data_IF_709722494596
#
_entry.id   IF_709722494596
#
_cell.length_a   1.000
_cell.length_b   1.000
_cell.length_c   1.000
_cell.angle_alpha   90.00
_cell.angle_beta   90.00
_cell.angle_gamma   90.00
#
_symmetry.space_group_name_H-M   'P 1'
#
loop_
_entity.id
_entity.type
_entity.pdbx_description
1 polymer ?
#
# COMPACT_ATOMS: atom_id res chain seq x y z
N UNK A 1 -2.13 -10.37 11.87
CA UNK A 1 -3.32 -10.20 12.53
C UNK A 1 -2.66 -7.87 12.33
N UNK A 2 -2.25 -7.51 13.25
CA UNK A 2 -2.06 -6.06 13.52
C UNK A 2 -1.73 -5.68 12.35
N UNK A 3 -0.38 -5.93 11.07
CA UNK A 3 0.05 -5.33 9.92
C UNK A 3 -1.14 -5.53 8.66
N UNK A 4 -2.26 -5.70 9.08
CA UNK A 4 -3.46 -5.44 8.27
C UNK A 4 -4.57 -4.75 8.71
N UNK A 5 -4.54 -4.53 10.23
CA UNK A 5 -5.39 -3.39 10.46
C UNK A 5 -4.94 -1.81 9.85
N UNK A 6 -3.44 -1.64 9.86
CA UNK A 6 -2.92 -0.32 9.87
C UNK A 6 -2.86 -0.71 8.50
N UNK A 7 -2.66 -1.43 7.56
CA UNK A 7 -3.03 -1.33 5.98
C UNK A 7 -4.63 -0.74 5.91
N UNK A 8 -5.02 -1.34 6.20
CA UNK A 8 -7.03 -0.45 6.06
C UNK A 8 -7.24 0.90 6.82
N UNK A 9 -6.28 1.46 7.63
CA UNK A 9 -6.41 2.52 8.36
C UNK A 9 -6.07 3.68 7.15
N UNK A 10 -4.68 3.36 6.74
CA UNK A 10 -3.74 3.75 5.35
C UNK A 10 -5.02 3.81 4.11
N UNK A 11 -5.44 2.90 3.79
CA UNK A 11 -6.16 3.16 2.71
C UNK A 11 -7.77 3.80 2.98
N UNK A 12 -8.46 3.98 4.04
CA UNK A 12 -9.41 4.76 4.91
C UNK A 12 -9.10 6.22 4.57
N UNK A 13 -8.00 6.40 4.96
CA UNK A 13 -7.27 8.05 4.74
C UNK A 13 -6.99 8.32 3.52
N UNK A 14 -6.45 7.69 2.68
CA UNK A 14 -6.17 7.67 1.31
C UNK A 14 -7.60 7.58 0.38
N UNK A 15 -8.31 6.50 0.89
CA UNK A 15 -9.99 7.31 0.05
C UNK A 15 -10.55 8.44 0.34
N UNK A 16 -10.74 9.06 1.19
CA UNK A 16 -11.28 10.52 1.25
C UNK A 16 -10.84 11.49 0.39
N UNK A 17 -9.16 11.37 0.59
CA UNK A 17 -8.42 12.41 0.04
C UNK A 17 -7.02 11.88 -0.38
N UNK A 18 -6.33 12.34 -1.38
CA UNK A 18 -5.14 12.28 -1.99
C UNK A 18 -3.88 13.20 -1.05
N UNK A 19 -2.86 12.06 -0.62
CA UNK A 19 -1.82 12.90 0.29
C UNK A 19 -0.42 12.61 -0.07
N UNK A 20 0.69 13.82 0.38
CA UNK A 20 1.88 13.54 0.61
C UNK A 20 2.03 12.26 1.58
N UNK A 21 3.40 11.80 1.56
CA UNK A 21 3.50 10.81 2.57
C UNK A 21 3.52 11.43 3.74
N UNK A 22 4.60 12.64 3.80
CA UNK A 22 4.09 13.27 5.34
C UNK A 22 2.76 13.62 5.80
N UNK A 23 1.83 14.22 4.99
CA UNK A 23 0.78 14.68 5.27
C UNK A 23 -0.04 13.49 5.99
N UNK A 24 0.24 12.22 4.84
CA UNK A 24 -0.31 10.81 5.72
C UNK A 24 0.12 10.65 7.25
N UNK A 25 1.22 10.86 7.34
CA UNK A 25 1.92 10.20 8.29
C UNK A 25 1.32 10.95 9.50
N UNK A 26 1.20 12.44 9.12
CA UNK A 26 0.76 13.25 10.37
C UNK A 26 -0.71 12.81 10.23
N UNK A 27 -1.64 12.61 9.48
CA UNK A 27 -3.14 12.49 9.67
C UNK A 27 -3.20 10.75 10.45
N UNK A 28 -2.35 9.78 9.87
CA UNK A 28 -2.15 8.63 10.99
C UNK A 28 -2.36 8.79 12.71
N UNK A 29 -1.17 9.65 12.67
CA UNK A 29 -0.43 9.78 14.49
C UNK A 29 -1.87 10.23 14.46
N UNK A 30 -2.32 11.72 14.19
CA UNK A 30 -3.56 12.32 14.89
C UNK A 30 -5.01 11.65 15.09
N UNK A 31 -5.05 10.65 13.85
CA UNK A 31 -6.26 9.93 13.83
C UNK A 31 -6.12 8.72 14.64
N UNK A 32 -5.51 8.00 14.56
CA UNK A 32 -5.06 7.04 15.21
C UNK A 32 -4.08 6.59 16.34
N UNK A 33 -3.77 7.25 16.87
CA UNK A 33 -2.82 7.53 17.63
C UNK A 33 -1.54 6.13 18.53
N UNK A 34 -2.86 5.50 18.71
CA UNK A 34 -2.44 4.18 19.33
C UNK A 34 -2.00 2.91 18.67
N UNK A 35 -2.25 3.20 17.65
CA UNK A 35 -1.69 2.05 16.31
C UNK A 35 -0.86 2.77 15.75
N UNK A 36 -0.30 3.77 15.51
CA UNK A 36 0.53 4.52 15.14
C UNK A 36 1.61 4.59 16.05
N UNK A 37 1.75 4.97 17.27
CA UNK A 37 2.54 5.59 18.08
C UNK A 37 4.25 5.08 17.81
N UNK A 38 4.79 5.73 18.01
CA UNK A 38 5.98 5.31 17.69
C UNK A 38 6.38 5.05 16.00
N UNK A 39 5.61 4.90 14.92
CA UNK A 39 5.38 4.96 13.88
C UNK A 39 6.47 6.13 12.59
N UNK A 40 7.63 5.92 12.21
CA UNK A 40 8.65 6.55 11.71
C UNK A 40 8.00 7.11 10.26
N UNK A 41 8.52 7.91 9.67
CA UNK A 41 8.73 8.19 8.21
C UNK A 41 8.91 6.74 7.29
N UNK A 42 9.83 6.62 8.12
CA UNK A 42 10.43 5.37 7.19
C UNK A 42 10.27 4.21 7.10
N UNK A 43 9.48 3.26 8.17
CA UNK A 43 8.56 2.30 8.71
C UNK A 43 7.69 2.63 7.53
N UNK A 44 6.47 4.03 7.95
CA UNK A 44 5.56 4.09 7.25
C UNK A 44 6.00 3.22 5.53
N UNK A 45 6.91 4.37 5.26
CA UNK A 45 7.35 4.22 3.41
C UNK A 45 7.73 2.75 2.98
N UNK A 46 8.63 1.98 3.99
CA UNK A 46 8.79 1.04 3.66
C UNK A 46 8.20 -0.28 4.31
N UNK A 47 7.86 -0.11 5.04
CA UNK A 47 6.54 -1.87 5.52
C UNK A 47 5.34 -1.99 4.87
N UNK A 48 4.72 -0.35 5.38
CA UNK A 48 3.53 -0.85 4.85
C UNK A 48 2.88 0.24 3.42
N UNK A 49 3.84 1.07 3.10
CA UNK A 49 3.43 1.78 1.63
C UNK A 49 3.87 0.64 0.37
N UNK A 50 4.99 0.12 0.92
CA UNK A 50 5.65 -0.39 0.01
C UNK A 50 4.74 -1.89 -0.12
N UNK A 51 4.30 -2.73 0.01
CA UNK A 51 3.40 -3.52 0.57
C UNK A 51 1.78 -3.01 -0.26
N UNK A 52 1.49 -1.97 -0.07
CA UNK A 52 0.52 -1.50 -0.43
C UNK A 52 0.47 -1.31 -2.17
N UNK A 53 1.73 -0.73 -2.49
CA UNK A 53 2.12 -0.62 -3.72
C UNK A 53 2.54 -1.69 -4.70
N UNK A 54 3.01 -2.93 -4.05
CA UNK A 54 3.11 -3.93 -4.99
C UNK A 54 1.56 -4.62 -4.95
N UNK A 55 0.80 -4.45 -4.15
CA UNK A 55 -0.48 -4.97 -4.26
C UNK A 55 -1.09 -4.09 -5.33
N UNK A 56 -0.89 -2.34 -6.09
CA UNK A 56 -1.79 -1.99 -6.57
C UNK A 56 -2.62 -1.31 -5.73
N UNK A 57 -2.73 -1.28 -4.63
CA UNK A 57 -3.85 -0.45 -4.31
C UNK A 57 -3.37 0.89 -3.81
N UNK A 58 -2.44 1.55 -3.91
CA UNK A 58 -2.10 2.75 -3.84
C UNK A 58 -1.24 3.22 -5.19
N UNK A 59 -1.52 4.20 -5.54
CA UNK A 59 -0.36 4.76 -6.76
C UNK A 59 0.18 6.40 -6.43
N UNK A 60 1.35 6.71 -6.27
CA UNK A 60 2.14 7.85 -6.31
C UNK A 60 1.92 8.63 -7.90
N UNK A 61 0.99 9.69 -7.79
CA UNK A 61 0.95 10.39 -8.79
C UNK A 61 1.73 11.98 -8.80
N UNK A 62 2.59 12.21 -9.49
CA UNK A 62 3.10 13.63 -9.72
C UNK A 62 2.15 14.40 -10.07
N UNK A 63 1.83 15.60 -9.42
CA UNK A 63 0.97 16.53 -9.39
C UNK A 63 1.94 18.15 -9.58
N UNK A 64 1.44 18.74 -11.04
CA UNK A 64 2.08 20.19 -10.56
C UNK A 64 1.01 21.28 -11.30
N UNK A 65 -0.01 20.58 -10.28
CA UNK A 65 -0.66 21.93 -10.09
C UNK A 65 -0.26 23.36 -9.26
N UNK A 66 -0.14 24.12 -9.46
CA UNK A 66 0.21 25.43 -8.74
C UNK A 66 -0.70 25.81 -7.27
N UNK A 67 -1.55 25.67 -7.14
CA UNK A 67 -2.42 26.18 -5.66
C UNK A 67 -1.98 24.80 -5.41
N UNK A 68 -1.92 23.91 -5.27
CA UNK A 68 -1.90 22.04 -4.54
C UNK A 68 -0.03 22.52 -4.12
N UNK A 69 0.64 22.80 -5.51
CA UNK A 69 1.62 23.44 -4.64
C UNK A 69 2.67 23.83 -3.83
N UNK A 70 1.71 25.07 -4.02
CA UNK A 70 2.32 26.36 -3.22
C UNK A 70 1.72 26.11 -1.35
N UNK A 71 0.23 25.49 -1.59
CA UNK A 71 -0.39 25.18 -0.32
C UNK A 71 1.02 23.51 0.28
N UNK A 72 1.11 23.16 -0.46
CA UNK A 72 1.97 21.74 0.39
C UNK A 72 3.46 22.45 0.52
N UNK A 73 4.02 23.61 -0.49
CA UNK A 73 5.27 24.25 0.15
C UNK A 73 5.16 24.62 1.47
N UNK A 74 4.19 25.51 1.59
CA UNK A 74 4.03 26.69 3.09
C UNK A 74 3.61 25.59 4.29
N UNK A 75 3.31 24.23 3.63
CA UNK A 75 3.07 22.94 5.07
C UNK A 75 4.28 22.71 5.22
N UNK A 76 5.52 22.91 4.40
CA UNK A 76 7.07 21.90 4.70
C UNK A 76 6.59 20.63 3.95
N UNK A 77 5.41 20.46 2.80
CA UNK A 77 5.55 18.88 2.67
C UNK A 77 6.22 18.60 1.37
N UNK A 78 7.04 19.73 0.83
CA UNK A 78 7.82 19.83 -0.70
C UNK A 78 9.46 19.41 -0.04
N UNK A 79 9.85 18.93 -1.06
CA UNK A 79 11.65 18.81 -1.00
C UNK A 79 12.21 19.70 -1.69
N UNK A 80 13.37 19.59 -2.21
CA UNK A 80 14.53 20.88 -2.58
C UNK A 80 13.99 20.36 -4.47
N UNK A 81 13.98 18.98 -4.98
CA UNK A 81 13.60 18.34 -6.09
C UNK A 81 12.62 18.97 -6.76
N UNK A 82 11.34 18.73 -5.32
CA UNK A 82 10.07 18.73 -5.87
C UNK A 82 10.04 20.54 -6.30
N UNK A 83 10.73 21.37 -5.20
CA UNK A 83 10.58 23.02 -5.60
C UNK A 83 11.07 23.20 -6.68
N UNK A 84 12.21 22.50 -7.28
CA UNK A 84 12.82 22.92 -8.58
C UNK A 84 11.96 22.68 -9.52
N UNK A 85 11.04 21.61 -9.68
CA UNK A 85 10.21 21.10 -10.66
C UNK A 85 8.84 21.68 -10.49
N UNK A 86 8.48 22.65 -9.39
CA UNK A 86 7.05 22.57 -9.11
C UNK A 86 5.86 21.15 -9.14
N UNK A 87 6.48 20.53 -8.46
CA UNK A 87 5.64 18.85 -8.74
C UNK A 87 5.52 18.43 -7.19
N UNK A 88 4.58 18.12 -6.86
CA UNK A 88 3.80 17.36 -5.48
C UNK A 88 3.76 16.12 -5.98
N UNK A 89 4.02 14.80 -5.15
CA UNK A 89 3.81 13.45 -5.30
C UNK A 89 3.10 12.79 -4.07
N UNK A 90 1.57 13.12 -5.00
CA UNK A 90 0.31 12.66 -4.51
C UNK A 90 -0.04 11.09 -4.12
N UNK A 91 -0.14 10.66 -2.85
CA UNK A 91 -1.07 9.28 -2.70
C UNK A 91 -1.76 9.23 -3.41
N UNK A 92 -2.51 8.11 -3.79
CA UNK A 92 -3.87 8.03 -4.08
C UNK A 92 -4.44 6.34 -4.19
N UNK A 93 -5.46 6.15 -3.13
CA UNK A 93 -6.12 4.43 -3.30
C UNK A 93 -6.94 4.67 -4.83
N UNK A 94 -6.81 2.86 -5.46
CA UNK A 94 -6.99 2.65 -6.36
C UNK A 94 -8.52 2.85 -6.65
N UNK A 95 -9.09 2.98 -7.54
CA UNK A 95 -10.48 3.67 -7.55
C UNK A 95 -11.81 2.49 -7.32
N UNK A 96 -11.01 1.07 -7.92
CA UNK A 96 -12.05 0.37 -7.33
C UNK A 96 -11.80 -0.51 -5.61
N UNK A 97 -11.19 0.61 -5.04
CA UNK A 97 -10.93 0.18 -3.42
C UNK A 97 -11.48 1.56 -2.68
N UNK A 98 -12.07 2.62 -3.64
CA UNK A 98 -11.83 3.99 -2.73
C UNK A 98 -13.33 4.02 -2.56
N UNK A 99 -14.34 4.01 -3.10
CA UNK A 99 -15.48 3.05 -2.41
C UNK A 99 -15.89 2.05 -1.42
N UNK A 100 -15.28 1.32 -1.43
CA UNK A 100 -14.97 0.54 0.19
C UNK A 100 -14.23 0.81 1.33
N UNK A 101 -13.52 1.28 1.55
CA UNK A 101 -12.53 2.32 2.22
C UNK A 101 -13.09 3.55 2.82
N UNK A 102 -14.04 4.08 1.89
CA UNK A 102 -14.61 5.73 2.00
C UNK A 102 -15.31 5.58 3.43
N UNK A 103 -16.51 5.11 3.41
CA UNK A 103 -17.02 4.68 4.64
C UNK A 103 -16.60 3.32 5.52
N UNK A 104 -15.70 3.03 5.52
CA UNK A 104 -15.66 1.60 6.47
C UNK A 104 -15.00 2.69 7.70
N UNK A 105 -15.83 1.94 8.91
CA UNK A 105 -15.78 2.57 10.31
C UNK A 105 -14.39 2.14 10.74
N UNK A 106 -13.57 2.16 12.23
CA UNK A 106 -12.68 1.67 12.32
C UNK A 106 -12.57 -0.04 12.93
N UNK A 107 -14.09 -0.35 13.87
CA UNK A 107 -14.39 -1.50 14.18
C UNK A 107 -14.28 -2.24 12.88
N UNK A 108 -14.18 -1.93 11.83
CA UNK A 108 -14.26 -2.88 10.28
C UNK A 108 -12.70 -3.42 10.11
N UNK A 109 -12.01 -2.24 10.63
CA UNK A 109 -10.51 -2.57 10.05
C UNK A 109 -9.92 -3.69 10.29
N UNK A 110 -10.40 -4.12 11.12
CA UNK A 110 -9.78 -5.70 11.54
C UNK A 110 -10.81 -7.19 10.77
N UNK A 111 -12.12 -6.72 10.28
CA UNK A 111 -12.81 -7.52 9.09
C UNK A 111 -12.35 -7.39 7.50
N UNK A 112 -11.36 -6.44 7.16
CA UNK A 112 -10.93 -6.37 6.03
C UNK A 112 -10.22 -8.02 5.71
N UNK A 113 -10.63 -8.92 4.70
CA UNK A 113 -9.79 -10.23 4.62
C UNK A 113 -8.49 -9.74 3.83
N UNK A 114 -7.75 -9.54 4.23
CA UNK A 114 -6.22 -10.23 4.03
C UNK A 114 -6.23 -10.89 3.45
N UNK A 115 -7.63 -12.56 3.02
CA UNK A 115 -7.46 -13.64 3.72
C UNK A 115 -6.27 -14.40 1.82
N UNK A 116 -6.06 -13.10 1.37
CA UNK A 116 -5.70 -13.57 -0.05
C UNK A 116 -4.35 -13.54 0.01
N UNK A 117 -4.02 -12.35 0.93
CA UNK A 117 -2.46 -12.28 1.39
C UNK A 117 -1.85 -13.08 1.84
N UNK A 118 -2.71 -13.31 2.91
CA UNK A 118 -2.14 -14.18 4.37
C UNK A 118 -2.30 -16.03 3.17
N UNK A 119 -3.05 -16.08 2.68
CA UNK A 119 -2.92 -17.40 1.66
C UNK A 119 -1.87 -17.08 0.71
N UNK A 120 -1.16 -16.06 -0.20
CA UNK A 120 -0.10 -15.97 -0.68
C UNK A 120 0.77 -16.15 -0.18
N UNK A 121 1.11 -15.28 1.14
CA UNK A 121 2.17 -15.37 1.73
C UNK A 121 2.31 -17.22 2.56
N UNK A 122 1.19 -17.53 2.86
CA UNK A 122 1.55 -19.02 2.87
C UNK A 122 1.64 -19.95 2.17
N UNK A 123 1.26 -19.52 1.10
CA UNK A 123 1.67 -20.63 -0.20
C UNK A 123 2.94 -20.28 -0.41
N UNK A 124 3.77 -19.09 -0.70
CA UNK A 124 5.03 -18.83 -1.04
C UNK A 124 5.86 -19.46 0.37
N UNK A 125 5.30 -19.30 1.70
CA UNK A 125 6.46 -20.36 2.50
C UNK A 125 6.32 -21.59 2.47
N UNK A 126 5.18 -22.68 2.49
CA UNK A 126 4.87 -23.98 1.68
C UNK A 126 6.13 -24.20 0.28
N UNK A 127 6.69 -23.30 -0.56
CA UNK A 127 7.51 -23.15 -1.46
C UNK A 127 9.05 -23.23 -1.02
N UNK A 128 9.03 -21.80 0.29
CA UNK A 128 10.56 -21.97 0.76
C UNK A 128 10.75 -23.18 1.42
N UNK A 129 9.50 -23.35 2.02
CA UNK A 129 10.01 -24.77 3.21
C UNK A 129 10.29 -26.08 2.42
N UNK A 130 10.17 -26.40 1.03
CA UNK A 130 10.54 -27.07 -0.20
C UNK A 130 12.10 -27.26 -0.49
N UNK A 131 12.40 -25.69 -0.62
CA UNK A 131 13.46 -25.31 -0.85
C UNK A 131 14.76 -25.55 0.39
N UNK A 132 14.58 -25.10 1.26
CA UNK A 132 14.89 -25.68 2.71
C UNK A 132 14.96 -27.00 3.14
N UNK A 133 14.07 -27.89 2.40
CA UNK A 133 14.68 -29.30 2.94
C UNK A 133 13.28 -29.69 3.98
N UNK A 134 12.37 -28.41 4.53
CA UNK A 134 12.09 -28.70 5.78
C UNK A 134 10.01 -29.51 4.70
N UNK A 135 10.41 -29.98 3.93
CA UNK A 135 9.16 -30.02 2.95
C UNK A 135 9.76 -31.10 1.74
N UNK A 136 9.29 -32.80 1.26
CA UNK A 136 10.11 -32.78 0.38
C UNK A 136 8.71 -32.89 -0.58
N UNK A 137 7.72 -32.53 -0.26
CA UNK A 137 6.75 -32.09 -1.87
C UNK A 137 7.06 -30.62 -2.36
N UNK A 138 7.40 -30.54 -3.28
CA UNK A 138 7.30 -29.26 -4.46
C UNK A 138 6.32 -28.75 -4.10
N UNK A 139 6.57 -27.32 -3.98
CA UNK A 139 5.06 -26.63 -4.12
C UNK A 139 5.30 -25.25 -4.48
N UNK A 140 4.11 -25.14 -6.03
CA UNK A 140 4.14 -24.17 -6.71
C UNK A 140 2.57 -23.17 -6.36
N UNK A 141 3.25 -21.98 -5.74
CA UNK A 141 2.59 -20.87 -5.05
C UNK A 141 1.68 -20.06 -6.22
N UNK A 142 2.31 -20.06 -7.06
CA UNK A 142 2.14 -19.00 -8.12
C UNK A 142 0.78 -20.17 -8.66
N UNK A 143 0.57 -21.36 -9.09
CA UNK A 143 0.06 -22.42 -9.44
C UNK A 143 -1.34 -22.16 -8.52
N UNK A 144 -1.51 -22.64 -7.21
CA UNK A 144 -2.48 -22.42 -6.59
C UNK A 144 -3.28 -21.27 -6.34
N UNK A 145 -2.55 -20.11 -6.33
CA UNK A 145 -2.83 -18.81 -6.09
C UNK A 145 -3.67 -18.35 -7.81
N UNK A 146 -3.00 -18.71 -8.83
CA UNK A 146 -3.98 -18.78 -10.12
C UNK A 146 -5.39 -19.62 -9.72
N UNK A 147 -5.57 -20.76 -9.26
CA UNK A 147 -6.26 -21.61 -9.14
C UNK A 147 -7.27 -21.04 -8.05
N UNK A 148 -6.87 -20.85 -7.28
CA UNK A 148 -7.90 -19.94 -6.52
C UNK A 148 -8.26 -18.80 -6.78
N UNK A 149 -8.22 -17.90 -7.24
CA UNK A 149 -8.06 -16.29 -7.02
C UNK A 149 -7.35 -15.68 -8.42
N UNK A 150 -7.64 -16.48 -9.39
CA UNK A 150 -7.27 -16.17 -11.17
C UNK A 150 -7.03 -14.77 -11.18
N UNK A 151 -7.88 -13.46 -11.07
CA UNK A 151 -7.59 -12.09 -11.17
C UNK A 151 -6.62 -11.44 -10.74
N UNK A 152 -5.48 -12.61 -9.49
CA UNK A 152 -4.67 -11.66 -9.17
C UNK A 152 -3.26 -11.56 -9.73
N UNK A 153 -3.11 -12.85 -10.19
CA UNK A 153 -1.84 -12.98 -11.04
C UNK A 153 -1.74 -11.70 -12.21
N UNK A 154 -2.84 -11.97 -13.13
CA UNK A 154 -2.89 -11.56 -14.06
C UNK A 154 -2.41 -10.30 -13.83
N UNK A 155 -3.13 -9.63 -12.53
CA UNK A 155 -2.84 -8.12 -11.86
C UNK A 155 -1.75 -7.71 -11.27
N UNK A 156 -0.58 -8.84 -11.04
CA UNK A 156 0.60 -9.39 -10.94
C UNK A 156 1.49 -8.96 -11.61
N UNK A 157 1.06 -10.05 -13.10
CA UNK A 157 1.99 -9.94 -14.05
C UNK A 157 2.32 -8.51 -14.82
N UNK A 158 0.91 -7.71 -15.05
CA UNK A 158 0.84 -6.57 -15.50
C UNK A 158 2.12 -5.54 -14.84
N UNK A 159 2.30 -5.77 -13.80
CA UNK A 159 2.86 -4.65 -12.98
C UNK A 159 4.21 -5.02 -13.39
N UNK A 160 5.39 -6.14 -13.74
CA UNK A 160 6.05 -6.48 -14.21
C UNK A 160 6.23 -5.86 -15.65
N UNK A 161 5.39 -6.15 -16.40
CA UNK A 161 5.77 -4.91 -17.81
C UNK A 161 5.79 -4.00 -17.93
N UNK A 162 5.36 -3.01 -16.60
CA UNK A 162 5.68 -1.39 -16.80
C UNK A 162 6.78 -1.61 -15.81
N UNK A 163 7.38 -2.17 -14.86
CA UNK A 163 8.72 -2.30 -14.33
C UNK A 163 9.98 -2.34 -14.57
N UNK A 164 10.14 -2.90 -16.25
CA UNK A 164 11.36 -2.60 -16.91
C UNK A 164 11.11 -2.26 -18.44
N UNK A 165 10.98 -1.05 -18.46
CA UNK A 165 10.98 0.27 -19.38
C UNK A 165 12.02 1.00 -18.70
N UNK A 166 13.54 0.49 -20.05
CA UNK A 166 14.16 1.78 -19.79
C UNK A 166 13.94 3.16 -19.81
#
# INVERSE_FOLDING_TARGET
MENNRKLSMIKNILAIESRTIKELHGELIKRFPEDFKGLSLTQLKRKHLKKLKELKEIVAKPVSDPEIFEKKKELGFTNPTQEKRKVVWLLKISNNLKSKYENMKPEEFDKVDSKVLDFVEEEKKKGEDFWNGASSTPHDWKKTVSEKHGNILETLKESRKYAGGY
#
